data_IF_786432090958
#
_entry.id   IF_786432090958
#
_cell.length_a   1.000
_cell.length_b   1.000
_cell.length_c   1.000
_cell.angle_alpha   90.00
_cell.angle_beta   90.00
_cell.angle_gamma   90.00
#
_symmetry.space_group_name_H-M   'P 1'
#
loop_
_entity.id
_entity.type
_entity.pdbx_description
1 polymer ?
#
# COMPACT_ATOMS: atom_id res chain seq x y z
N UNK A 1 -14.46 -17.99 6.88
CA UNK A 1 -13.50 -17.62 7.91
C UNK A 1 -12.85 -18.77 8.72
N UNK A 2 -11.30 -19.19 8.05
CA UNK A 2 -10.67 -20.70 9.01
C UNK A 2 -10.12 -19.78 10.34
N UNK A 3 -10.80 -20.45 11.49
CA UNK A 3 -10.15 -19.82 12.70
C UNK A 3 -9.70 -20.91 13.49
N UNK A 4 -8.48 -20.86 14.35
CA UNK A 4 -7.49 -21.81 14.72
C UNK A 4 -6.83 -21.39 16.20
N UNK A 5 -7.76 -21.34 16.97
CA UNK A 5 -7.48 -21.22 18.68
C UNK A 5 -7.42 -18.99 18.33
N UNK A 6 -5.93 -18.76 18.53
CA UNK A 6 -6.06 -17.01 18.64
C UNK A 6 -5.89 -16.76 16.82
N UNK A 7 -5.30 -17.75 16.35
CA UNK A 7 -5.14 -17.30 14.94
C UNK A 7 -6.35 -17.78 13.73
N UNK A 8 -6.72 -16.29 12.94
CA UNK A 8 -6.95 -16.50 11.51
C UNK A 8 -6.57 -16.75 10.20
N UNK A 9 -7.60 -17.52 9.40
CA UNK A 9 -7.23 -17.61 7.99
C UNK A 9 -7.20 -16.40 7.50
N UNK A 10 -6.53 -15.73 6.26
CA UNK A 10 -7.24 -14.67 5.88
C UNK A 10 -6.55 -15.03 4.60
N UNK A 11 -6.52 -14.33 3.49
CA UNK A 11 -5.82 -14.12 1.72
C UNK A 11 -5.62 -12.52 1.67
N UNK A 12 -4.67 -12.55 1.01
CA UNK A 12 -4.14 -11.45 0.68
C UNK A 12 -3.66 -11.47 -0.80
N UNK A 13 -4.97 -10.88 -1.39
CA UNK A 13 -4.87 -10.44 -3.12
C UNK A 13 -4.09 -9.18 -3.40
N UNK A 14 -3.62 -9.17 -5.08
CA UNK A 14 -3.25 -8.01 -5.62
C UNK A 14 -2.43 -8.42 -6.70
N UNK A 15 -1.65 -7.33 -7.15
CA UNK A 15 -0.60 -7.10 -8.24
C UNK A 15 0.85 -7.02 -8.02
N UNK A 16 1.76 -8.07 -8.35
CA UNK A 16 3.13 -7.60 -8.86
C UNK A 16 3.58 -7.43 -10.13
N UNK A 17 4.92 -7.07 -9.88
CA UNK A 17 5.76 -6.82 -10.86
C UNK A 17 6.46 -8.38 -11.07
N UNK A 18 6.14 -8.97 -12.47
CA UNK A 18 6.90 -10.03 -12.77
C UNK A 18 8.03 -10.14 -12.59
N UNK A 19 8.85 -8.98 -12.55
CA UNK A 19 10.50 -8.95 -13.16
C UNK A 19 10.93 -8.82 -11.65
N UNK A 20 11.75 -9.16 -11.41
CA UNK A 20 13.05 -9.16 -10.04
C UNK A 20 12.74 -10.76 -9.40
N UNK A 21 12.05 -10.55 -7.55
CA UNK A 21 11.80 -11.20 -7.12
C UNK A 21 9.73 -11.39 -6.26
N UNK A 22 9.33 -10.68 -7.32
CA UNK A 22 7.51 -10.57 -6.52
C UNK A 22 7.50 -10.31 -5.63
N UNK A 23 8.46 -9.50 -4.58
CA UNK A 23 8.06 -9.62 -3.42
C UNK A 23 7.03 -8.83 -2.83
N UNK A 24 6.82 -7.76 -3.61
CA UNK A 24 5.71 -6.42 -3.07
C UNK A 24 4.18 -6.68 -3.46
N UNK A 25 3.40 -7.01 -2.89
CA UNK A 25 1.99 -6.82 -3.29
C UNK A 25 1.58 -5.84 -3.51
N UNK A 26 1.04 -5.01 -4.34
CA UNK A 26 0.28 -3.78 -4.91
C UNK A 26 -1.50 -3.96 -4.78
N UNK A 27 -2.32 -3.61 -4.04
CA UNK A 27 -3.13 -3.18 -4.12
C UNK A 27 -3.87 -3.43 -5.50
N UNK A 28 -3.62 -3.04 -6.33
CA UNK A 28 -3.91 -2.53 -7.88
C UNK A 28 -3.19 -3.04 -9.01
N UNK A 29 -3.10 -3.00 -10.02
CA UNK A 29 -2.98 -2.70 -11.49
C UNK A 29 -2.13 -1.64 -11.92
N UNK A 30 -0.72 -1.81 -11.45
CA UNK A 30 -0.10 -0.58 -12.58
C UNK A 30 -0.63 0.80 -11.43
N UNK A 31 -0.54 0.88 -9.81
CA UNK A 31 -0.37 1.40 -8.44
C UNK A 31 0.63 0.64 -7.80
N UNK A 32 1.51 1.59 -7.13
CA UNK A 32 2.67 1.69 -6.35
C UNK A 32 2.15 1.82 -4.74
N UNK A 33 0.99 1.13 -5.05
CA UNK A 33 -0.13 0.76 -3.62
C UNK A 33 0.52 -0.05 -2.61
N UNK A 34 1.27 -0.53 -1.93
CA UNK A 34 2.20 -1.84 -1.15
C UNK A 34 0.60 -2.55 0.19
N UNK A 35 0.56 -3.06 -0.53
CA UNK A 35 -0.21 -4.44 0.27
C UNK A 35 0.55 -5.46 1.53
N UNK A 36 1.09 -5.87 0.76
CA UNK A 36 2.09 -6.94 1.91
C UNK A 36 3.57 -6.78 1.11
N UNK A 37 4.61 -7.02 1.96
CA UNK A 37 5.89 -7.56 1.60
C UNK A 37 6.15 -8.64 2.13
N UNK A 38 6.88 -9.89 1.07
CA UNK A 38 6.31 -11.02 1.20
C UNK A 38 8.30 -11.15 1.24
N UNK A 39 8.98 -12.33 2.24
CA UNK A 39 10.35 -12.51 2.03
C UNK A 39 10.31 -12.71 1.01
N UNK A 40 11.92 -13.43 0.20
CA UNK A 40 12.20 -14.24 -0.96
C UNK A 40 11.74 -15.34 -0.48
N UNK A 41 11.80 -16.07 0.37
CA UNK A 41 11.57 -17.55 0.29
C UNK A 41 9.85 -17.19 0.05
N UNK A 42 9.18 -16.78 0.73
CA UNK A 42 7.79 -17.06 0.30
C UNK A 42 7.17 -16.61 -0.85
N UNK A 43 7.70 -15.42 -1.63
CA UNK A 43 7.65 -15.16 -2.82
C UNK A 43 7.81 -16.01 -3.84
N UNK A 44 8.35 -16.86 -3.66
CA UNK A 44 9.15 -17.98 -4.69
C UNK A 44 8.79 -19.18 -4.14
N UNK A 45 7.57 -18.95 -3.46
CA UNK A 45 7.36 -20.60 -3.15
C UNK A 45 5.83 -20.72 -3.39
N UNK A 46 5.68 -22.08 -3.77
CA UNK A 46 4.02 -22.66 -4.23
C UNK A 46 2.79 -22.75 -3.24
N UNK A 47 2.98 -21.04 -2.41
CA UNK A 47 2.33 -20.59 -1.58
C UNK A 47 1.59 -19.70 -1.80
N UNK A 48 2.37 -18.95 -3.28
CA UNK A 48 1.95 -17.47 -3.57
C UNK A 48 0.99 -18.54 -4.84
N UNK A 49 0.00 -18.36 -5.31
CA UNK A 49 -1.10 -18.50 -6.58
C UNK A 49 -0.89 -17.49 -7.61
N UNK A 50 -0.52 -17.45 -8.63
CA UNK A 50 -0.32 -16.39 -9.88
C UNK A 50 -1.77 -16.61 -10.94
N UNK A 51 -2.55 -15.41 -10.94
CA UNK A 51 -3.22 -15.32 -11.58
C UNK A 51 -3.41 -14.56 -12.96
N UNK A 52 -3.96 -13.39 -13.05
CA UNK A 52 -3.95 -12.61 -14.68
C UNK A 52 -2.26 -12.38 -14.67
N UNK A 53 -1.82 -12.21 -16.18
CA UNK A 53 -1.00 -11.30 -16.63
C UNK A 53 -1.19 -10.18 -17.42
N UNK A 54 -0.40 -9.10 -17.69
CA UNK A 54 -0.69 -7.80 -18.32
C UNK A 54 0.28 -7.23 -18.14
N UNK A 55 0.89 -6.52 -19.24
CA UNK A 55 1.53 -5.62 -19.30
C UNK A 55 0.85 -4.16 -18.92
N UNK A 56 1.54 -3.16 -18.19
CA UNK A 56 1.51 -1.73 -18.20
C UNK A 56 1.98 -1.22 -19.11
N UNK A 57 1.17 -0.92 -19.93
CA UNK A 57 1.52 0.02 -21.44
C UNK A 57 1.78 1.52 -20.96
N UNK A 58 2.18 2.18 -19.37
CA UNK A 58 2.88 3.03 -19.26
C UNK A 58 4.28 3.39 -19.14
N UNK A 59 4.64 1.70 -18.86
CA UNK A 59 5.70 1.84 -18.16
C UNK A 59 6.61 0.37 -18.73
N UNK A 60 6.26 -0.51 -19.30
CA UNK A 60 6.57 -1.67 -20.53
C UNK A 60 6.74 -3.20 -19.35
N UNK A 61 6.35 -2.76 -17.96
CA UNK A 61 6.47 -3.69 -17.25
C UNK A 61 5.22 -4.77 -16.86
N UNK A 62 6.03 -6.36 -16.90
CA UNK A 62 4.57 -7.15 -17.02
C UNK A 62 4.74 -7.03 -14.98
N UNK A 63 3.14 -7.56 -15.25
CA UNK A 63 2.52 -7.33 -13.70
C UNK A 63 1.56 -9.12 -13.75
N UNK A 64 1.61 -9.78 -13.15
CA UNK A 64 0.94 -10.62 -12.51
C UNK A 64 -0.29 -10.44 -11.16
N UNK A 65 -1.29 -10.75 -11.41
CA UNK A 65 -1.94 -11.17 -10.11
C UNK A 65 -2.11 -12.33 -9.37
N UNK A 66 -1.77 -12.11 -8.19
CA UNK A 66 -1.50 -12.98 -6.97
C UNK A 66 -1.80 -13.02 -5.46
N UNK A 67 -2.24 -13.94 -5.20
CA UNK A 67 -2.90 -14.46 -4.08
C UNK A 67 -2.11 -15.12 -2.53
N UNK A 68 -1.70 -15.09 -1.73
CA UNK A 68 -1.40 -15.46 -0.76
C UNK A 68 -2.20 -16.07 0.61
N UNK A 69 -2.47 -17.50 1.01
CA UNK A 69 -2.96 -17.56 2.19
C UNK A 69 -2.34 -17.52 3.24
N UNK A 70 -2.47 -16.54 4.40
CA UNK A 70 -1.46 -16.81 5.60
C UNK A 70 -2.24 -16.95 7.19
N UNK A 71 -1.85 -17.39 8.07
CA UNK A 71 -2.33 -17.53 9.32
C UNK A 71 -1.63 -16.21 10.12
N UNK A 72 -3.00 -15.55 11.02
CA UNK A 72 -2.32 -14.38 11.29
C UNK A 72 -3.28 -14.43 12.83
N UNK A 73 -2.59 -13.54 14.10
CA UNK A 73 -3.34 -13.22 15.22
C UNK A 73 -4.82 -12.83 14.88
N UNK A 74 -5.37 -13.16 15.40
CA UNK A 74 -6.73 -11.81 15.51
C UNK A 74 -6.44 -11.06 16.26
N UNK A 75 -5.42 -10.91 17.10
CA UNK A 75 -5.92 -9.34 18.12
C UNK A 75 -4.35 -8.56 17.27
N UNK A 76 -4.15 -9.07 16.02
CA UNK A 76 -3.77 -7.86 14.84
C UNK A 76 -4.41 -7.28 13.79
N UNK A 77 -5.45 -7.56 13.96
CA UNK A 77 -6.63 -7.24 13.29
C UNK A 77 -7.07 -6.07 13.64
N UNK A 78 -7.48 -4.70 12.91
CA UNK A 78 -8.74 -3.61 13.70
C UNK A 78 -10.01 -3.89 12.88
N UNK A 79 -11.09 -3.25 13.80
CA UNK A 79 -12.40 -3.37 13.41
C UNK A 79 -12.41 -2.50 12.34
N UNK A 80 -12.03 -1.34 12.44
CA UNK A 80 -12.05 0.29 11.87
C UNK A 80 -10.68 0.87 11.76
N UNK A 81 -10.24 1.48 10.41
CA UNK A 81 -9.32 1.52 10.17
C UNK A 81 -9.31 3.22 10.09
N UNK A 82 -10.61 4.16 10.45
CA UNK A 82 -10.96 5.62 11.35
C UNK A 82 -9.72 5.68 12.25
N UNK A 83 -9.22 5.64 13.17
CA UNK A 83 -8.51 6.15 13.99
C UNK A 83 -7.10 5.65 13.46
N UNK A 84 -6.80 4.98 12.65
CA UNK A 84 -5.77 4.90 11.53
C UNK A 84 -5.48 6.12 10.68
N UNK A 85 -6.20 6.50 9.86
CA UNK A 85 -6.21 7.38 9.09
C UNK A 85 -6.36 8.97 9.76
N UNK A 86 -7.03 8.94 10.56
CA UNK A 86 -7.20 10.07 11.68
C UNK A 86 -5.64 10.40 11.80
N UNK A 87 -5.00 9.55 12.65
CA UNK A 87 -3.55 9.45 12.79
C UNK A 87 -2.94 10.15 11.51
N UNK A 88 -2.67 9.55 10.65
CA UNK A 88 -2.27 9.58 9.32
C UNK A 88 -2.31 10.92 8.77
N UNK A 89 -3.38 11.22 8.84
CA UNK A 89 -4.10 12.93 8.26
C UNK A 89 -3.52 13.68 9.39
N UNK A 90 -3.63 13.77 10.49
CA UNK A 90 -2.48 14.58 11.68
C UNK A 90 -1.67 14.75 10.89
N UNK A 91 -1.07 13.54 11.02
CA UNK A 91 0.61 13.29 10.87
C UNK A 91 1.06 14.21 9.64
N UNK A 92 0.28 13.92 8.47
CA UNK A 92 0.46 14.83 7.14
C UNK A 92 0.27 16.02 7.56
N UNK A 93 -0.90 16.51 8.06
CA UNK A 93 -0.98 18.07 8.34
C UNK A 93 -0.27 18.86 9.49
N UNK A 94 0.31 18.29 10.44
CA UNK A 94 1.52 18.60 11.21
C UNK A 94 2.47 18.84 10.84
N UNK A 95 2.89 17.79 9.94
CA UNK A 95 4.76 17.51 9.71
C UNK A 95 4.84 18.26 8.32
N UNK A 96 3.98 17.89 7.36
CA UNK A 96 4.12 18.82 6.20
C UNK A 96 3.75 20.40 5.65
N UNK A 97 3.14 21.00 7.17
CA UNK A 97 2.79 22.21 6.67
C UNK A 97 3.40 22.90 7.90
N UNK A 98 5.22 22.46 8.12
CA UNK A 98 5.80 23.62 8.62
C UNK A 98 6.13 24.66 8.02
N UNK A 99 6.91 24.69 6.72
CA UNK A 99 7.19 25.13 5.58
C UNK A 99 6.45 26.17 5.07
N UNK A 100 5.54 25.59 4.25
CA UNK A 100 4.08 26.07 4.01
C UNK A 100 3.05 25.36 3.99
N UNK A 101 1.89 25.97 3.40
CA UNK A 101 0.84 24.42 3.18
C UNK A 101 0.99 23.78 2.71
N UNK A 102 0.54 22.38 2.84
CA UNK A 102 0.83 21.43 2.41
C UNK A 102 -0.44 21.16 1.39
N UNK A 103 -0.21 20.53 0.34
CA UNK A 103 -1.22 19.74 -0.74
C UNK A 103 -2.29 19.32 -0.50
N UNK A 104 -3.52 19.74 -1.21
CA UNK A 104 -4.54 18.76 -1.14
C UNK A 104 -4.56 17.78 -1.23
N UNK A 105 -4.79 16.78 -0.13
CA UNK A 105 -4.59 15.50 -0.55
C UNK A 105 -5.36 14.01 -1.81
N UNK A 106 -6.01 15.13 -2.70
CA UNK A 106 -6.45 14.95 -4.11
C UNK A 106 -5.71 15.50 -4.76
N UNK A 107 -4.25 16.17 -5.28
CA UNK A 107 -4.35 17.08 -5.38
C UNK A 107 -3.11 15.92 -6.54
N UNK A 108 -2.42 15.04 -6.03
CA UNK A 108 -1.49 13.69 -6.74
C UNK A 108 -2.51 12.34 -6.83
N UNK A 109 -2.45 12.07 -8.09
CA UNK A 109 -2.54 10.57 -7.89
C UNK A 109 -2.14 9.65 -6.85
N UNK A 110 -2.21 8.83 -6.66
CA UNK A 110 -1.77 7.31 -5.72
C UNK A 110 -0.07 7.14 -5.94
N UNK A 111 0.22 6.90 -7.33
CA UNK A 111 1.52 6.94 -7.80
C UNK A 111 2.08 7.99 -7.88
N UNK A 112 1.62 9.62 -7.78
CA UNK A 112 2.39 10.87 -8.14
C UNK A 112 2.61 11.06 -6.28
N UNK A 113 2.09 10.95 -5.30
CA UNK A 113 2.21 10.79 -4.10
C UNK A 113 3.61 9.88 -3.66
N UNK A 114 3.87 9.11 -4.13
CA UNK A 114 4.91 8.63 -3.91
C UNK A 114 6.20 9.31 -3.91
N UNK A 115 6.40 10.14 -5.32
CA UNK A 115 7.70 10.70 -5.91
C UNK A 115 8.16 11.85 -5.28
N UNK A 116 6.27 12.58 -4.63
CA UNK A 116 6.40 13.52 -3.85
C UNK A 116 7.05 13.81 -2.57
N UNK A 117 6.43 12.99 -1.82
CA UNK A 117 6.47 12.17 -0.22
C UNK A 117 8.04 12.24 -0.16
N UNK A 118 8.40 11.31 -1.07
CA UNK A 118 10.13 10.91 -1.04
C UNK A 118 10.66 12.33 -1.27
N UNK A 119 10.15 13.03 -2.67
CA UNK A 119 11.36 14.65 -2.32
C UNK A 119 11.38 15.56 -0.88
N UNK A 120 10.33 15.14 -0.39
CA UNK A 120 10.00 15.99 0.90
C UNK A 120 10.23 14.78 2.46
N UNK A 121 10.45 13.95 2.15
CA UNK A 121 10.71 13.14 3.02
C UNK A 121 12.00 13.80 4.57
N UNK A 122 12.91 14.16 3.86
CA UNK A 122 13.99 14.38 4.04
C UNK A 122 14.30 15.82 5.01
N UNK A 123 13.05 16.75 4.67
CA UNK A 123 12.67 17.63 5.50
C UNK A 123 11.67 17.65 6.76
N UNK A 124 11.07 16.90 7.07
CA UNK A 124 9.56 16.62 7.69
C UNK A 124 10.00 15.49 8.87
N UNK A 125 9.78 15.38 9.69
CA UNK A 125 10.31 14.63 10.84
C UNK A 125 9.43 13.03 10.81
N UNK A 126 9.36 12.15 10.00
CA UNK A 126 8.85 10.95 10.24
C UNK A 126 10.18 9.84 10.53
N UNK A 127 9.25 9.23 11.33
CA UNK A 127 9.69 7.62 11.37
C UNK A 127 9.32 6.66 9.83
N UNK A 128 10.43 5.40 9.79
CA UNK A 128 9.27 4.65 9.19
C UNK A 128 7.96 4.33 9.35
N UNK A 129 7.83 3.88 10.29
CA UNK A 129 6.03 3.66 10.48
C UNK A 129 5.12 4.92 10.13
N UNK A 130 5.61 6.04 10.29
CA UNK A 130 4.90 6.98 10.04
C UNK A 130 4.37 7.79 9.03
N UNK A 131 5.83 7.34 7.94
CA UNK A 131 6.03 7.24 6.50
C UNK A 131 5.20 6.47 6.00
N UNK A 132 5.24 4.73 6.17
CA UNK A 132 4.86 4.46 4.87
C UNK A 132 2.72 4.69 5.35
N UNK A 133 3.03 4.88 7.03
CA UNK A 133 1.53 5.17 7.36
C UNK A 133 1.08 6.48 6.69
N UNK A 134 1.36 7.75 6.29
CA UNK A 134 1.06 9.02 5.82
C UNK A 134 1.04 8.34 4.12
N UNK A 135 1.96 7.88 3.86
CA UNK A 135 2.08 7.85 2.38
C UNK A 135 1.03 6.88 1.94
N UNK A 136 0.43 5.59 2.29
CA UNK A 136 -0.76 4.82 2.48
C UNK A 136 -2.10 5.75 2.79
N UNK A 137 -2.06 6.72 3.58
CA UNK A 137 -2.99 7.68 3.76
C UNK A 137 -3.54 8.79 2.00
N UNK A 138 -2.17 9.08 1.90
CA UNK A 138 -2.15 9.90 0.51
C UNK A 138 -2.62 9.43 -0.35
N UNK A 139 -2.32 8.26 -0.42
CA UNK A 139 -2.49 7.05 -2.07
C UNK A 139 -4.12 6.71 -1.91
N UNK A 140 -4.34 6.76 -0.45
CA UNK A 140 -5.87 5.87 -0.85
C UNK A 140 -6.91 7.06 -0.61
N UNK A 141 -6.25 8.15 -0.52
CA UNK A 141 -7.27 9.31 -0.30
C UNK A 141 -6.74 10.72 -1.70
N UNK A 142 -5.99 9.81 -2.54
CA UNK A 142 -5.51 10.70 -3.58
C UNK A 142 -6.53 11.16 -4.89
N UNK A 143 -6.10 11.88 -6.22
CA UNK A 143 -7.31 11.91 -6.91
C UNK A 143 -7.91 10.68 -7.55
N UNK A 144 -7.16 9.57 -7.50
CA UNK A 144 -7.51 8.19 -7.96
C UNK A 144 -8.55 7.35 -7.34
N UNK A 145 -8.83 8.13 -5.91
CA UNK A 145 -9.99 7.34 -5.24
C UNK A 145 -10.73 8.90 -4.76
N UNK A 146 -10.90 9.85 -4.66
CA UNK A 146 -11.81 11.20 -4.59
C UNK A 146 -12.97 10.58 -5.40
N UNK A 147 -14.24 10.72 -4.98
CA UNK A 147 -15.47 10.69 -5.43
C UNK A 147 -15.26 11.27 -6.87
N UNK A 148 -15.54 10.36 -8.12
CA UNK A 148 -15.62 10.44 -9.58
C UNK A 148 -14.80 10.04 -10.49
N UNK A 149 -14.13 9.30 -10.26
CA UNK A 149 -13.16 8.72 -10.70
C UNK A 149 -13.33 7.05 -10.47
N UNK A 150 -14.19 6.62 -10.57
CA UNK A 150 -14.25 5.00 -10.80
C UNK A 150 -15.58 4.61 -11.70
#
# INVERSE_FOLDING_TARGET
MDVKGDMIKIEIDGWRKAKGFGRVIQEEFGQNISTAILTREVSQSADVTVGEKKEDELTGLPWEEVAVDLWMKQESMVTDFTPIWSAAGEAYVTNCSTCHTQPDVAHFSANGWVGMLDGMIAFVNFDTDTEALVLKYLQKHSSDYAEGHH
#
